data_IF_451535578844
#
_entry.id   IF_451535578844
#
_cell.length_a   1.000
_cell.length_b   1.000
_cell.length_c   1.000
_cell.angle_alpha   90.00
_cell.angle_beta   90.00
_cell.angle_gamma   90.00
#
_symmetry.space_group_name_H-M   'P 1'
#
loop_
_entity.id
_entity.type
_entity.pdbx_description
1 polymer ?
#
# COMPACT_ATOMS: atom_id res chain seq x y z
N UNK A 1 -1.59 -18.90 12.99
CA UNK A 1 -1.28 -20.74 12.21
C UNK A 1 -2.04 -20.90 11.53
N UNK A 2 -2.58 -20.54 10.19
CA UNK A 2 -3.89 -20.66 9.81
C UNK A 2 -4.01 -21.37 8.65
N UNK A 3 -4.21 -23.03 8.44
CA UNK A 3 -4.69 -23.81 7.78
C UNK A 3 -5.37 -23.39 6.41
N UNK A 4 -4.96 -23.32 5.41
CA UNK A 4 -5.95 -23.61 4.25
C UNK A 4 -5.62 -24.36 3.40
N UNK A 5 -6.79 -25.93 3.57
CA UNK A 5 -6.96 -27.08 2.92
C UNK A 5 -7.53 -26.40 1.46
N UNK A 6 -6.96 -26.27 0.42
CA UNK A 6 -7.87 -26.19 -0.76
C UNK A 6 -7.95 -28.01 -1.61
N UNK A 7 -9.07 -28.19 -1.74
CA UNK A 7 -10.09 -29.44 -1.66
C UNK A 7 -10.19 -29.43 -3.50
N UNK A 8 -9.63 -29.33 -4.42
CA UNK A 8 -9.44 -29.67 -5.63
C UNK A 8 -10.21 -31.05 -6.10
N UNK A 9 -11.51 -31.45 -6.46
CA UNK A 9 -11.76 -32.24 -6.66
C UNK A 9 -12.18 -32.84 -8.51
N UNK A 10 -11.21 -33.44 -8.58
CA UNK A 10 -11.07 -34.33 -10.09
C UNK A 10 -11.70 -35.72 -9.79
N UNK A 11 -12.96 -36.61 -10.56
CA UNK A 11 -13.06 -37.61 -9.81
C UNK A 11 -12.29 -38.60 -11.18
N UNK A 12 -11.72 -39.47 -10.63
CA UNK A 12 -10.39 -40.54 -11.17
C UNK A 12 -9.75 -41.14 -11.06
N UNK A 13 -8.95 -39.89 -10.53
CA UNK A 13 -7.11 -40.48 -10.60
C UNK A 13 -6.63 -40.32 -8.97
N UNK A 14 -5.69 -41.29 -8.20
CA UNK A 14 -4.88 -41.27 -7.13
C UNK A 14 -4.55 -40.25 -6.59
N UNK A 15 -4.98 -40.03 -5.39
CA UNK A 15 -4.82 -38.44 -4.50
C UNK A 15 -3.40 -38.76 -4.25
N UNK A 16 -3.02 -37.93 -5.06
CA UNK A 16 -1.28 -37.19 -4.52
C UNK A 16 -1.70 -35.67 -3.81
N UNK A 17 -1.28 -36.00 -2.58
CA UNK A 17 -1.25 -35.00 -1.82
C UNK A 17 -0.04 -34.46 -2.25
N UNK A 18 0.09 -33.24 -3.13
CA UNK A 18 1.15 -32.22 -3.57
C UNK A 18 1.03 -31.06 -2.29
N UNK A 19 2.01 -31.66 -1.50
CA UNK A 19 2.32 -30.50 -0.41
C UNK A 19 3.33 -29.36 -0.82
N UNK A 20 2.79 -28.26 -0.94
CA UNK A 20 3.14 -27.51 -1.71
C UNK A 20 4.03 -26.16 -0.23
N UNK A 21 4.91 -26.61 -0.01
CA UNK A 21 5.62 -26.01 1.29
C UNK A 21 6.18 -24.86 0.50
N UNK A 22 5.11 -23.47 0.90
CA UNK A 22 5.78 -21.97 0.98
C UNK A 22 6.37 -21.75 1.95
N UNK A 23 8.10 -22.14 1.74
CA UNK A 23 9.03 -21.66 2.40
C UNK A 23 9.16 -20.18 2.40
N UNK A 24 8.31 -19.92 3.30
CA UNK A 24 8.96 -17.83 3.24
C UNK A 24 10.06 -17.76 3.90
N UNK A 25 11.09 -17.79 3.17
CA UNK A 25 12.80 -17.60 4.14
C UNK A 25 12.32 -15.91 4.11
N UNK A 26 12.39 -15.24 4.86
CA UNK A 26 12.42 -14.48 6.10
C UNK A 26 14.07 -14.43 5.98
N UNK A 27 15.48 -14.12 5.62
CA UNK A 27 16.47 -14.05 6.14
C UNK A 27 16.93 -12.58 6.47
N UNK A 28 16.81 -12.20 7.83
CA UNK A 28 17.57 -11.27 8.08
C UNK A 28 18.92 -11.30 8.34
N UNK A 29 19.77 -11.22 7.95
CA UNK A 29 20.90 -11.03 8.10
C UNK A 29 22.13 -12.52 7.18
N UNK A 30 22.35 -11.88 5.89
CA UNK A 30 24.07 -12.83 5.59
C UNK A 30 24.47 -11.57 4.69
N UNK A 31 25.65 -10.85 5.83
CA UNK A 31 26.44 -9.88 5.71
C UNK A 31 27.59 -10.71 5.92
N UNK A 32 28.53 -11.03 5.21
CA UNK A 32 30.07 -11.64 5.39
C UNK A 32 30.30 -12.71 5.65
N UNK A 33 30.66 -13.60 4.71
CA UNK A 33 31.98 -14.21 4.74
C UNK A 33 32.84 -14.31 3.18
N UNK A 34 33.61 -13.66 2.99
CA UNK A 34 34.46 -13.59 1.80
C UNK A 34 35.78 -13.64 2.33
N UNK A 35 36.61 -15.12 3.03
CA UNK A 35 38.15 -15.04 2.95
C UNK A 35 38.94 -14.89 1.60
N UNK A 36 40.25 -14.36 2.16
CA UNK A 36 41.32 -14.49 2.05
C UNK A 36 41.99 -13.43 1.62
N UNK A 37 43.66 -13.22 1.52
CA UNK A 37 43.87 -12.80 2.98
C UNK A 37 44.74 -12.22 3.51
N UNK A 38 45.74 -12.07 4.87
CA UNK A 38 46.44 -10.90 5.22
C UNK A 38 47.24 -10.29 4.46
N UNK A 39 47.93 -9.13 4.79
CA UNK A 39 48.90 -8.62 5.32
C UNK A 39 49.04 -7.87 6.15
N UNK A 40 50.19 -8.68 7.45
CA UNK A 40 50.30 -7.97 8.57
C UNK A 40 50.91 -6.08 8.52
N UNK A 41 49.83 -5.53 9.10
CA UNK A 41 49.74 -3.98 9.65
C UNK A 41 49.56 -4.03 10.71
N UNK A 42 50.48 -4.33 11.87
CA UNK A 42 50.01 -3.86 13.75
C UNK A 42 49.71 -2.48 13.36
N UNK A 43 48.49 -2.41 13.43
CA UNK A 43 47.91 -1.41 13.84
C UNK A 43 47.35 -1.26 15.53
N UNK A 44 47.60 -0.16 16.00
CA UNK A 44 47.88 -0.51 17.70
C UNK A 44 46.09 -0.20 17.64
N UNK A 45 46.00 -1.58 18.41
CA UNK A 45 44.32 -1.46 18.84
C UNK A 45 43.64 -0.77 20.03
N UNK A 46 42.88 0.29 19.75
CA UNK A 46 42.48 1.69 20.34
C UNK A 46 41.19 0.99 20.47
N UNK A 47 41.62 -0.05 22.03
CA UNK A 47 40.03 -0.34 22.31
C UNK A 47 38.97 0.66 22.76
N UNK A 48 37.65 0.81 21.80
CA UNK A 48 37.13 1.80 21.18
C UNK A 48 36.30 1.08 22.42
N UNK A 49 36.22 1.62 23.86
CA UNK A 49 35.27 1.55 25.01
C UNK A 49 34.12 1.47 24.40
N UNK A 50 33.09 1.15 24.00
CA UNK A 50 31.33 0.79 23.24
C UNK A 50 30.92 1.07 25.13
N UNK A 51 31.11 2.63 25.59
CA UNK A 51 30.17 2.84 26.52
C UNK A 51 28.82 3.06 25.77
N UNK A 52 28.20 1.89 26.50
CA UNK A 52 26.72 1.57 26.33
C UNK A 52 25.73 2.35 27.44
N UNK A 53 25.98 3.42 26.61
CA UNK A 53 24.59 4.49 27.76
C UNK A 53 23.35 3.91 27.81
N UNK A 54 22.66 3.30 28.63
CA UNK A 54 21.32 3.02 29.12
C UNK A 54 20.94 4.57 28.68
N UNK A 55 20.36 4.70 27.44
CA UNK A 55 19.44 5.88 27.51
C UNK A 55 18.18 5.40 28.49
N UNK A 56 17.80 6.08 29.57
CA UNK A 56 16.70 6.19 30.72
C UNK A 56 16.48 7.08 29.71
N UNK A 57 14.51 6.42 29.63
CA UNK A 57 13.21 7.29 28.63
C UNK A 57 12.97 8.55 29.02
N UNK A 58 13.44 8.58 30.44
CA UNK A 58 13.73 10.06 30.84
C UNK A 58 14.53 11.07 29.94
N UNK A 59 15.83 10.66 29.55
CA UNK A 59 16.60 11.64 28.85
C UNK A 59 16.77 11.15 27.20
N UNK A 60 15.21 10.95 26.66
CA UNK A 60 15.09 11.29 25.52
C UNK A 60 14.54 12.19 25.40
N UNK A 61 14.81 13.13 24.11
CA UNK A 61 14.01 14.22 23.52
C UNK A 61 12.94 13.71 22.89
N UNK A 62 11.38 14.32 22.92
CA UNK A 62 10.84 13.57 21.90
C UNK A 62 11.03 13.97 20.79
N UNK A 63 10.44 13.12 20.07
CA UNK A 63 10.68 13.06 18.46
C UNK A 63 9.36 14.02 18.09
N UNK A 64 9.91 14.91 16.62
CA UNK A 64 8.81 15.57 16.09
C UNK A 64 7.96 14.80 16.05
N UNK A 65 6.26 15.10 15.57
CA UNK A 65 5.14 14.53 15.34
C UNK A 65 5.60 14.01 13.49
N UNK A 66 4.97 13.04 13.69
CA UNK A 66 4.73 12.55 11.94
C UNK A 66 4.35 13.21 11.37
N UNK A 67 4.49 13.48 10.31
CA UNK A 67 3.97 14.48 9.32
C UNK A 67 3.66 13.60 8.05
N UNK A 68 2.57 14.27 7.32
CA UNK A 68 2.00 13.04 6.07
C UNK A 68 2.67 13.61 4.70
N UNK A 69 2.55 13.01 3.41
CA UNK A 69 3.44 13.51 2.40
C UNK A 69 2.46 13.80 1.97
N UNK A 70 1.37 13.97 1.54
CA UNK A 70 0.18 13.55 1.22
C UNK A 70 -1.29 14.20 2.34
N UNK A 71 -2.01 15.00 1.85
CA UNK A 71 -2.63 15.55 2.77
C UNK A 71 -4.11 14.06 2.34
N UNK A 72 -4.74 13.45 3.20
CA UNK A 72 -5.56 12.51 3.15
C UNK A 72 -6.83 12.50 3.77
N UNK A 73 -8.39 12.86 2.92
CA UNK A 73 -9.45 12.16 3.38
C UNK A 73 -10.04 11.13 3.36
N UNK A 74 -10.16 10.67 4.50
CA UNK A 74 -11.01 9.51 4.57
C UNK A 74 -12.33 9.63 5.16
N UNK A 75 -13.58 8.81 4.48
CA UNK A 75 -14.56 8.39 4.38
C UNK A 75 -15.08 7.30 5.08
N UNK A 76 -15.14 7.05 6.29
CA UNK A 76 -15.31 5.49 6.66
C UNK A 76 -16.91 5.27 6.65
N UNK A 77 -17.21 4.15 6.34
CA UNK A 77 -18.54 3.38 6.27
C UNK A 77 -19.65 4.40 5.02
N UNK A 78 -18.90 4.78 4.09
CA UNK A 78 -19.10 5.51 3.25
C UNK A 78 -20.17 4.87 2.56
N UNK A 79 -21.33 5.34 2.20
CA UNK A 79 -22.84 5.23 1.25
C UNK A 79 -23.03 6.19 0.06
N UNK A 80 -22.06 5.96 -1.03
CA UNK A 80 -22.35 6.54 -1.87
C UNK A 80 -23.54 6.57 -2.57
N UNK A 81 -24.36 7.39 -3.05
CA UNK A 81 -25.39 6.96 -4.29
C UNK A 81 -25.36 7.29 -5.71
N UNK A 82 -23.86 7.84 -5.65
CA UNK A 82 -23.24 7.88 -7.44
C UNK A 82 -21.70 6.95 -7.46
N UNK A 83 -21.63 6.59 -8.43
CA UNK A 83 -20.30 6.20 -8.69
C UNK A 83 -19.81 6.48 -10.46
N UNK A 84 -18.24 5.89 -10.59
CA UNK A 84 -18.42 5.66 -11.90
C UNK A 84 -17.94 4.19 -12.32
N UNK A 85 -18.44 3.83 -13.47
CA UNK A 85 -17.83 2.33 -13.51
C UNK A 85 -16.61 2.67 -14.45
N UNK A 86 -16.07 1.11 -14.54
CA UNK A 86 -15.06 0.77 -15.51
C UNK A 86 -14.63 1.55 -16.73
N UNK A 87 -16.14 1.76 -16.91
CA UNK A 87 -15.63 2.21 -18.59
C UNK A 87 -16.25 3.85 -18.56
N UNK A 88 -16.30 4.08 -17.56
CA UNK A 88 -16.08 5.80 -17.13
C UNK A 88 -17.56 6.35 -17.30
N UNK A 89 -18.25 5.50 -17.13
CA UNK A 89 -19.92 5.98 -17.09
C UNK A 89 -20.52 6.37 -15.96
N UNK A 90 -20.88 7.18 -15.56
CA UNK A 90 -21.71 7.50 -14.51
C UNK A 90 -23.04 6.92 -13.86
N UNK A 91 -22.77 6.41 -12.97
CA UNK A 91 -23.60 5.29 -12.33
C UNK A 91 -24.62 6.04 -10.82
N UNK A 92 -25.57 5.48 -11.11
CA UNK A 92 -26.38 5.57 -9.41
C UNK A 92 -25.96 4.02 -9.00
N UNK A 93 -25.91 4.26 -7.63
CA UNK A 93 -25.45 3.14 -6.47
C UNK A 93 -26.85 2.47 -5.63
N UNK A 94 -27.22 1.07 -5.90
CA UNK A 94 -28.27 0.77 -5.22
C UNK A 94 -28.08 1.25 -3.88
N UNK A 95 -29.28 1.27 -2.75
CA UNK A 95 -29.34 2.22 -1.71
C UNK A 95 -30.67 1.51 -1.15
N UNK A 96 -30.82 0.47 -1.40
CA UNK A 96 -32.50 -0.08 -0.88
C UNK A 96 -32.19 -1.32 0.17
N UNK A 97 -33.45 -1.99 0.33
CA UNK A 97 -33.73 -3.31 1.39
C UNK A 97 -32.97 -4.25 0.86
N UNK A 98 -33.14 -4.60 -0.23
CA UNK A 98 -32.28 -5.78 -1.10
C UNK A 98 -31.06 -5.89 -1.21
N UNK A 99 -29.99 -4.49 -1.60
CA UNK A 99 -28.79 -4.48 -1.37
C UNK A 99 -28.32 -2.80 -1.16
N UNK A 100 -27.18 -2.54 -0.62
CA UNK A 100 -26.74 -1.50 0.13
C UNK A 100 -24.76 -1.62 -0.65
N UNK A 101 -24.60 -0.16 -1.01
CA UNK A 101 -22.90 -0.56 -1.17
C UNK A 101 -22.49 0.20 0.15
N UNK A 102 -21.95 -0.46 1.23
CA UNK A 102 -20.67 0.78 1.58
C UNK A 102 -19.44 0.46 1.41
N UNK A 103 -18.39 1.26 1.42
CA UNK A 103 -16.68 1.14 1.67
C UNK A 103 -16.15 2.42 2.04
N UNK A 104 -15.10 2.46 2.90
CA UNK A 104 -13.99 3.30 3.16
C UNK A 104 -13.53 3.80 1.78
N UNK A 105 -13.77 5.30 1.58
CA UNK A 105 -13.08 6.43 0.70
C UNK A 105 -11.75 6.61 1.33
N UNK A 106 -10.66 7.07 0.20
CA UNK A 106 -9.18 6.93 1.22
C UNK A 106 -8.99 7.71 -0.56
N UNK A 107 -8.68 9.82 -0.12
CA UNK A 107 -8.57 9.97 -1.25
C UNK A 107 -7.50 11.10 -0.94
N UNK A 108 -6.88 11.84 -1.98
CA UNK A 108 -6.32 12.69 -1.46
C UNK A 108 -7.45 13.97 -1.50
N UNK A 109 -7.15 14.87 -0.46
CA UNK A 109 -7.25 16.33 -0.23
C UNK A 109 -7.56 17.20 -0.99
N UNK A 110 -6.80 17.49 -1.73
CA UNK A 110 -6.07 18.02 -3.01
C UNK A 110 -6.45 17.16 -4.53
N UNK A 111 -7.52 17.71 -5.26
CA UNK A 111 -7.17 17.30 -6.52
C UNK A 111 -6.79 18.10 -7.48
N UNK A 112 -5.91 19.14 -7.52
CA UNK A 112 -5.00 19.82 -8.27
C UNK A 112 -3.72 18.86 -8.45
N UNK A 113 -3.60 17.75 -7.51
CA UNK A 113 -2.32 17.23 -7.56
C UNK A 113 -0.71 17.88 -6.92
N UNK A 114 -1.09 18.55 -6.11
CA UNK A 114 -0.24 19.32 -5.62
C UNK A 114 1.26 18.38 -5.26
N UNK A 115 2.23 18.94 -4.64
CA UNK A 115 3.91 18.51 -4.90
C UNK A 115 3.41 17.95 -3.18
N UNK A 116 4.35 16.77 -3.17
CA UNK A 116 4.56 16.08 -2.29
C UNK A 116 5.50 17.11 -0.93
N UNK A 117 4.50 16.90 0.02
CA UNK A 117 5.69 17.47 1.29
C UNK A 117 6.80 16.74 1.69
N UNK A 118 7.88 17.44 1.89
CA UNK A 118 9.51 16.91 2.34
C UNK A 118 10.04 16.25 1.09
N UNK A 119 9.68 15.82 -0.35
CA UNK A 119 10.39 15.81 -1.38
C UNK A 119 11.51 16.94 -1.74
N UNK A 120 12.83 16.37 -2.16
CA UNK A 120 13.59 17.39 -2.87
C UNK A 120 13.28 17.72 -4.81
N UNK A 121 12.66 18.65 -4.62
CA UNK A 121 12.47 19.28 -5.89
C UNK A 121 13.15 19.71 -7.06
N UNK A 122 14.91 19.65 -5.82
CA UNK A 122 15.88 19.67 -7.36
C UNK A 122 15.92 18.48 -7.98
N UNK A 123 15.83 17.72 -7.26
CA UNK A 123 15.98 16.29 -8.15
C UNK A 123 14.80 15.38 -8.36
N UNK A 124 13.44 15.60 -8.17
CA UNK A 124 12.50 14.79 -8.60
C UNK A 124 11.33 16.19 -8.99
N UNK A 125 10.27 15.67 -9.59
CA UNK A 125 9.17 16.58 -9.71
C UNK A 125 8.14 15.09 -8.26
N UNK A 126 7.18 15.86 -7.94
CA UNK A 126 6.52 14.99 -7.16
C UNK A 126 4.76 15.02 -7.51
N UNK A 127 3.66 14.56 -7.42
CA UNK A 127 2.62 14.56 -7.64
C UNK A 127 1.76 13.51 -6.60
N UNK A 128 0.95 14.02 -5.81
CA UNK A 128 -0.34 13.12 -5.11
C UNK A 128 -1.18 12.79 -5.56
N UNK A 129 -1.35 11.35 -5.47
CA UNK A 129 -2.48 10.97 -7.03
C UNK A 129 -3.23 9.85 -5.97
N UNK A 130 -4.13 10.10 -6.04
CA UNK A 130 -5.82 8.73 -5.54
C UNK A 130 -5.44 8.09 -6.16
N UNK A 131 -5.33 6.66 -5.64
CA UNK A 131 -5.27 5.32 -6.55
C UNK A 131 -6.68 4.33 -6.55
N UNK A 132 -7.49 3.76 -7.24
CA UNK A 132 -8.86 2.94 -7.11
C UNK A 132 -8.32 2.17 -7.29
N UNK A 133 -9.48 1.19 -6.88
CA UNK A 133 -9.95 -0.50 -6.68
C UNK A 133 -11.73 -0.33 -7.66
N UNK A 134 -12.11 -1.60 -8.26
CA UNK A 134 -12.85 -1.69 -8.40
C UNK A 134 -13.66 -2.64 -7.68
N UNK A 135 -14.70 -2.06 -6.79
CA UNK A 135 -15.72 -3.53 -5.98
C UNK A 135 -17.23 -3.71 -7.01
N UNK A 136 -17.82 -4.39 -6.81
CA UNK A 136 -18.85 -5.27 -7.09
C UNK A 136 -20.21 -4.07 -6.35
N UNK A 137 -21.08 -3.50 -6.97
CA UNK A 137 -22.10 -2.95 -6.68
C UNK A 137 -23.55 -3.26 -7.73
N UNK A 138 -24.59 -2.88 -7.18
CA UNK A 138 -25.81 -3.13 -7.82
C UNK A 138 -25.72 -1.62 -8.32
N UNK A 139 -25.76 -1.29 -9.90
CA UNK A 139 -25.38 0.06 -10.58
C UNK A 139 -26.61 0.08 -11.75
N UNK A 140 -26.59 1.15 -11.74
CA UNK A 140 -27.62 1.95 -12.98
C UNK A 140 -27.25 3.12 -13.41
N UNK A 141 -27.56 2.97 -15.48
CA UNK A 141 -27.03 4.41 -15.61
C UNK A 141 -28.08 5.75 -15.28
N UNK A 142 -27.27 6.37 -14.83
CA UNK A 142 -28.11 8.07 -14.16
C UNK A 142 -28.94 8.12 -15.10
N UNK A 143 -30.41 8.12 -14.85
CA UNK A 143 -31.81 8.25 -14.79
C UNK A 143 -32.14 7.13 -16.07
N UNK A 144 -31.70 6.43 -16.25
CA UNK A 144 -32.17 5.07 -16.95
C UNK A 144 -33.69 4.56 -16.11
N UNK A 145 -34.09 4.23 -16.59
CA UNK A 145 -36.02 4.02 -16.20
C UNK A 145 -35.92 1.91 -15.53
N UNK A 146 -34.81 1.91 -16.17
CA UNK A 146 -34.76 -0.34 -16.24
C UNK A 146 -34.28 -0.02 -14.22
N UNK A 147 -34.14 -1.87 -14.09
CA UNK A 147 -33.57 -1.80 -12.65
C UNK A 147 -32.05 -1.90 -12.64
N UNK A 148 -31.64 -1.95 -11.22
CA UNK A 148 -30.24 -2.16 -11.14
C UNK A 148 -29.78 -3.63 -11.93
N UNK A 149 -28.86 -3.46 -12.17
CA UNK A 149 -27.61 -4.55 -12.52
C UNK A 149 -26.23 -4.74 -11.47
N UNK A 150 -25.86 -6.06 -12.01
CA UNK A 150 -24.19 -6.06 -11.51
C UNK A 150 -23.57 -5.03 -12.48
N UNK A 151 -22.77 -4.39 -11.58
CA UNK A 151 -21.66 -3.75 -12.11
C UNK A 151 -20.23 -3.40 -11.44
N UNK A 152 -19.18 -3.22 -11.68
CA UNK A 152 -18.02 -2.52 -10.68
C UNK A 152 -18.10 -1.37 -10.57
N UNK A 153 -17.84 -0.58 -9.11
CA UNK A 153 -17.98 0.91 -9.61
C UNK A 153 -16.57 0.81 -9.29
N UNK A 154 -15.72 2.34 -9.36
CA UNK A 154 -14.43 2.68 -8.72
C UNK A 154 -14.60 3.46 -7.40
N UNK A 155 -13.77 2.98 -6.58
CA UNK A 155 -13.92 3.27 -5.37
C UNK A 155 -12.27 4.21 -4.97
N UNK A 156 -12.27 4.79 -4.21
CA UNK A 156 -10.51 5.71 -3.90
C UNK A 156 -10.32 4.89 -2.71
N UNK A 157 -8.82 4.26 -2.50
CA UNK A 157 -8.36 3.35 -2.04
C UNK A 157 -7.07 3.96 -1.14
N UNK A 158 -6.57 4.92 -1.69
CA UNK A 158 -5.51 5.59 -1.65
C UNK A 158 -4.87 6.50 -1.42
N UNK A 159 -4.05 7.47 -1.16
CA UNK A 159 -3.43 8.82 -1.54
C UNK A 159 -2.13 8.45 -1.81
N UNK A 160 -1.32 8.48 -2.80
CA UNK A 160 0.25 8.13 -2.87
C UNK A 160 1.20 9.51 -3.38
N UNK A 161 2.21 9.23 -3.07
CA UNK A 161 2.96 10.67 -3.69
C UNK A 161 3.42 9.48 -4.82
N UNK A 162 4.12 10.04 -6.08
CA UNK A 162 4.15 9.78 -7.26
C UNK A 162 5.86 10.92 -7.29
N UNK A 163 6.97 10.17 -7.54
CA UNK A 163 7.68 10.94 -7.89
C UNK A 163 8.77 10.55 -9.00
N UNK A 164 8.97 11.08 -10.22
CA UNK A 164 9.83 11.91 -11.29
C UNK A 164 11.09 12.05 -11.21
N UNK A 165 11.79 11.30 -11.62
CA UNK A 165 13.46 11.89 -11.63
C UNK A 165 13.66 12.75 -12.55
N UNK A 166 14.27 14.41 -12.38
CA UNK A 166 14.52 15.26 -13.31
C UNK A 166 15.74 15.10 -13.88
N UNK A 167 15.55 15.45 -15.41
CA UNK A 167 16.91 14.58 -16.33
C UNK A 167 17.66 16.26 -16.40
N UNK A 168 18.51 16.26 -15.30
CA UNK A 168 19.59 17.77 -15.11
C UNK A 168 20.16 16.92 -16.32
N UNK A 169 20.43 17.89 -17.82
CA UNK A 169 21.61 17.86 -18.99
C UNK A 169 22.72 18.66 -18.19
N UNK A 170 23.40 17.99 -17.74
CA UNK A 170 24.77 19.08 -16.87
C UNK A 170 25.33 19.07 -18.46
#
# INVERSE_FOLDING_TARGET
MIRLALLLLIPGLVVQCVYVSLISRYDPFNFLSRTIPDPETEYPDQEQQIITEKRTAQNMKSLPAQEHVCSTLIKTDYRPQFGHEQNGSRVEIQQDERRHFRATFVECENTERTECHGIDNAIYTSECVTLYEFRPAGVRIVGAAGDFVDGLIRIPITCQCRLRRKFNRS
#
